data_IF_210747181341
#
_entry.id   IF_210747181341
#
_cell.length_a   1.000
_cell.length_b   1.000
_cell.length_c   1.000
_cell.angle_alpha   90.00
_cell.angle_beta   90.00
_cell.angle_gamma   90.00
#
_symmetry.space_group_name_H-M   'P 1'
#
loop_
_entity.id
_entity.type
_entity.pdbx_description
1 polymer ?
#
# COMPACT_ATOMS: atom_id res chain seq x y z
N UNK A 1 -27.68 -22.45 -10.20
CA UNK A 1 -26.32 -21.93 -9.86
C UNK A 1 -24.96 -22.03 -10.18
N UNK A 2 -24.64 -21.27 -10.54
CA UNK A 2 -22.67 -21.63 -10.95
C UNK A 2 -22.28 -22.01 -10.32
N UNK A 3 -21.45 -23.13 -10.11
CA UNK A 3 -20.49 -23.54 -8.94
C UNK A 3 -18.89 -23.32 -9.31
N UNK A 4 -18.59 -22.77 -7.67
CA UNK A 4 -17.16 -22.17 -7.70
C UNK A 4 -15.99 -23.80 -7.49
N UNK A 5 -14.54 -24.06 -8.40
CA UNK A 5 -14.45 -24.78 -7.98
C UNK A 5 -12.52 -24.13 -7.93
N UNK A 6 -12.12 -24.78 -6.83
CA UNK A 6 -10.50 -24.07 -6.45
C UNK A 6 -9.63 -25.22 -6.90
N UNK A 7 -9.10 -24.49 -7.35
CA UNK A 7 -7.42 -25.43 -8.45
C UNK A 7 -6.06 -24.48 -7.53
N UNK A 8 -4.79 -25.42 -6.84
CA UNK A 8 -4.11 -25.22 -6.42
C UNK A 8 -2.45 -25.84 -6.58
N UNK A 9 -2.75 -26.95 -7.14
CA UNK A 9 -1.38 -27.42 -7.63
C UNK A 9 -0.66 -26.79 -9.07
N UNK A 10 0.35 -26.50 -9.17
CA UNK A 10 1.21 -25.98 -9.99
C UNK A 10 0.59 -26.03 -11.41
N UNK A 11 1.01 -27.67 -12.29
CA UNK A 11 0.35 -28.17 -13.04
C UNK A 11 -0.93 -27.47 -13.43
N UNK A 12 -1.78 -27.77 -12.66
CA UNK A 12 -3.25 -27.52 -13.00
C UNK A 12 -3.92 -26.40 -12.92
N UNK A 13 -2.94 -25.48 -12.24
CA UNK A 13 -3.05 -23.67 -12.87
C UNK A 13 -2.58 -23.59 -14.23
N UNK A 14 -1.19 -24.28 -14.11
CA UNK A 14 -1.06 -23.74 -15.80
C UNK A 14 -1.85 -23.98 -16.96
N UNK A 15 -2.39 -25.43 -16.80
CA UNK A 15 -3.29 -25.85 -17.20
C UNK A 15 -4.36 -25.01 -17.52
N UNK A 16 -4.93 -24.62 -16.42
CA UNK A 16 -5.98 -23.81 -16.89
C UNK A 16 -6.05 -22.13 -17.00
N UNK A 17 -4.63 -21.74 -16.91
CA UNK A 17 -4.17 -20.74 -17.63
C UNK A 17 -3.67 -20.18 -18.79
N UNK A 18 -3.28 -21.95 -19.41
CA UNK A 18 -3.33 -21.91 -21.01
C UNK A 18 -4.76 -22.88 -21.51
N UNK A 19 -5.54 -22.90 -20.85
CA UNK A 19 -7.18 -23.53 -21.29
C UNK A 19 -8.33 -22.75 -22.18
N UNK A 20 -8.04 -22.65 -23.31
CA UNK A 20 -9.07 -21.23 -24.14
C UNK A 20 -10.46 -21.29 -23.99
N UNK A 21 -10.48 -22.39 -23.16
CA UNK A 21 -12.17 -22.39 -22.82
C UNK A 21 -12.24 -22.44 -21.19
N UNK A 22 -11.08 -21.58 -20.39
CA UNK A 22 -11.22 -20.87 -19.07
C UNK A 22 -10.81 -19.79 -19.22
N UNK A 23 -11.74 -19.03 -19.55
CA UNK A 23 -11.55 -17.07 -19.78
C UNK A 23 -11.50 -16.65 -18.55
N UNK A 24 -10.82 -15.48 -18.18
CA UNK A 24 -11.53 -14.41 -17.59
C UNK A 24 -12.65 -13.90 -18.29
N UNK A 25 -13.14 -13.88 -16.53
CA UNK A 25 -14.61 -13.16 -16.25
C UNK A 25 -14.87 -12.25 -17.24
N UNK A 26 -16.08 -11.89 -18.39
CA UNK A 26 -16.02 -11.15 -19.29
C UNK A 26 -16.41 -10.04 -18.49
N UNK A 27 -16.54 -8.80 -18.48
CA UNK A 27 -17.39 -7.49 -18.05
C UNK A 27 -18.10 -7.14 -18.71
N UNK A 28 -19.28 -7.20 -18.12
CA UNK A 28 -20.46 -6.71 -18.54
C UNK A 28 -20.30 -4.99 -19.21
N UNK A 29 -20.44 -4.73 -20.18
CA UNK A 29 -20.18 -2.96 -20.79
C UNK A 29 -21.37 -2.37 -20.17
N UNK A 30 -20.62 -1.36 -19.53
CA UNK A 30 -21.25 -0.16 -18.87
C UNK A 30 -21.36 0.94 -19.69
N UNK A 31 -22.25 1.96 -19.04
CA UNK A 31 -22.66 3.44 -20.12
C UNK A 31 -20.64 3.84 -20.49
N UNK A 32 -20.65 4.84 -21.75
CA UNK A 32 -19.35 5.34 -21.88
C UNK A 32 -18.82 6.30 -20.36
N UNK A 33 -17.39 5.58 -20.80
CA UNK A 33 -16.34 6.31 -19.74
C UNK A 33 -16.74 6.15 -18.22
N UNK A 34 -17.59 4.86 -18.31
CA UNK A 34 -17.77 4.26 -16.71
C UNK A 34 -16.63 3.35 -16.67
N UNK A 35 -16.49 2.72 -15.35
CA UNK A 35 -15.32 1.60 -14.71
C UNK A 35 -15.61 0.44 -15.11
N UNK A 36 -17.30 0.25 -15.67
CA UNK A 36 -17.75 -1.20 -16.44
C UNK A 36 -17.32 -1.01 -18.04
N UNK A 37 -17.71 -0.03 -18.40
CA UNK A 37 -17.16 0.14 -19.77
C UNK A 37 -15.47 -0.02 -19.99
N UNK A 38 -14.97 0.34 -19.01
CA UNK A 38 -13.28 0.67 -19.04
C UNK A 38 -12.62 -1.18 -18.63
N UNK A 39 -13.72 -1.68 -17.88
CA UNK A 39 -13.34 -2.98 -17.99
C UNK A 39 -13.31 -3.76 -19.50
N UNK A 40 -14.60 -3.46 -19.88
CA UNK A 40 -15.12 -3.82 -21.33
C UNK A 40 -14.34 -3.75 -22.53
N UNK A 41 -13.80 -2.37 -22.42
CA UNK A 41 -12.58 -1.89 -23.35
C UNK A 41 -11.16 -2.57 -22.85
N UNK A 42 -10.93 -3.25 -22.03
CA UNK A 42 -9.44 -3.57 -21.43
C UNK A 42 -8.83 -4.67 -21.87
N UNK A 43 -7.74 -5.05 -22.44
CA UNK A 43 -7.47 -6.68 -22.96
C UNK A 43 -7.32 -7.73 -21.97
N UNK A 44 -7.49 -7.60 -20.73
CA UNK A 44 -7.56 -8.43 -19.55
C UNK A 44 -9.45 -9.08 -19.11
N UNK A 45 -10.18 -8.63 -19.87
CA UNK A 45 -11.42 -9.26 -19.63
C UNK A 45 -12.14 -9.73 -20.70
N UNK A 46 -11.23 -9.43 -22.01
CA UNK A 46 -11.73 -9.86 -23.36
C UNK A 46 -11.20 -11.48 -23.67
N UNK A 47 -11.94 -12.41 -24.52
CA UNK A 47 -11.30 -13.66 -24.15
C UNK A 47 -10.26 -14.24 -24.91
N UNK A 48 -9.73 -15.21 -25.06
CA UNK A 48 -8.05 -15.25 -26.19
C UNK A 48 -8.13 -15.21 -27.42
N UNK A 49 -9.44 -16.11 -27.84
CA UNK A 49 -9.87 -16.37 -29.48
C UNK A 49 -10.18 -14.96 -29.66
N UNK A 50 -10.78 -14.06 -28.82
CA UNK A 50 -11.46 -13.02 -29.20
C UNK A 50 -10.85 -11.95 -30.29
N UNK A 51 -10.79 -11.40 -31.56
CA UNK A 51 -9.95 -10.91 -32.27
C UNK A 51 -9.85 -9.55 -31.66
N UNK A 52 -10.92 -8.72 -30.58
CA UNK A 52 -10.61 -7.98 -29.61
C UNK A 52 -9.49 -8.07 -28.67
N UNK A 53 -9.32 -8.85 -28.08
CA UNK A 53 -8.18 -9.44 -27.24
C UNK A 53 -6.39 -8.81 -27.99
N UNK A 54 -6.17 -9.37 -28.90
CA UNK A 54 -5.19 -9.35 -29.69
C UNK A 54 -4.79 -7.96 -29.99
N UNK A 55 -6.06 -7.25 -30.46
CA UNK A 55 -5.89 -5.75 -30.79
C UNK A 55 -5.77 -4.89 -29.14
N UNK A 56 -6.33 -5.15 -28.04
CA UNK A 56 -6.40 -4.38 -27.11
C UNK A 56 -4.83 -4.97 -26.79
N UNK A 57 -4.39 -5.91 -26.60
CA UNK A 57 -3.30 -6.26 -25.76
C UNK A 57 -1.98 -6.00 -26.75
N UNK A 58 -1.97 -5.76 -28.26
CA UNK A 58 -0.83 -4.71 -29.04
C UNK A 58 -1.09 -3.29 -28.59
N UNK A 59 -1.94 -2.64 -28.09
CA UNK A 59 -1.85 -1.52 -27.47
C UNK A 59 -1.52 -1.10 -26.59
N UNK A 60 -1.62 -2.15 -25.27
CA UNK A 60 -0.51 -1.90 -24.25
C UNK A 60 0.43 -2.01 -24.05
N UNK A 61 0.82 -3.06 -25.50
CA UNK A 61 2.84 -3.65 -25.54
C UNK A 61 2.70 -3.06 -25.78
N UNK A 62 2.57 -1.90 -26.85
CA UNK A 62 3.07 -0.51 -27.80
C UNK A 62 3.36 0.54 -26.93
N UNK A 63 2.65 0.31 -26.10
CA UNK A 63 2.49 1.78 -24.58
C UNK A 63 4.02 0.94 -23.53
N UNK A 64 4.03 0.24 -23.55
CA UNK A 64 4.66 -0.11 -23.00
C UNK A 64 6.12 -0.33 -23.90
N UNK A 65 6.03 -0.85 -24.89
CA UNK A 65 7.52 -1.17 -25.60
C UNK A 65 8.28 0.61 -25.23
N UNK A 66 7.59 1.82 -25.35
CA UNK A 66 8.03 3.08 -25.66
C UNK A 66 8.92 3.45 -23.94
N UNK A 67 8.70 2.07 -23.08
CA UNK A 67 9.22 2.73 -21.43
C UNK A 67 10.38 1.72 -20.80
N UNK A 68 11.42 2.09 -21.28
CA UNK A 68 12.39 1.56 -20.82
C UNK A 68 12.34 0.69 -19.11
N UNK A 69 12.46 -0.28 -18.59
CA UNK A 69 12.39 -0.73 -17.39
C UNK A 69 13.39 -0.11 -16.70
N UNK A 70 14.71 -0.12 -17.20
CA UNK A 70 15.86 0.64 -16.33
C UNK A 70 15.22 1.90 -15.98
N UNK A 71 14.80 3.06 -16.74
CA UNK A 71 14.20 4.00 -16.25
C UNK A 71 13.24 4.30 -15.52
N UNK A 72 12.23 2.96 -15.38
CA UNK A 72 11.13 2.91 -14.61
C UNK A 72 12.16 2.60 -12.93
N UNK A 73 12.82 2.15 -13.08
CA UNK A 73 13.76 1.51 -11.75
C UNK A 73 14.39 2.73 -11.15
N UNK A 74 15.38 3.39 -11.86
CA UNK A 74 15.45 4.93 -11.56
C UNK A 74 14.95 5.87 -10.95
N UNK A 75 13.66 6.48 -11.89
CA UNK A 75 12.87 7.36 -11.63
C UNK A 75 11.94 6.77 -9.95
N UNK A 76 11.51 5.61 -10.20
CA UNK A 76 10.87 5.36 -8.69
C UNK A 76 11.89 5.62 -7.91
N UNK A 77 13.14 5.10 -7.36
CA UNK A 77 14.27 5.09 -6.92
C UNK A 77 14.39 6.88 -6.12
N UNK A 78 14.33 7.29 -7.56
CA UNK A 78 15.40 8.86 -7.04
C UNK A 78 13.54 9.91 -6.31
N UNK A 79 12.38 9.19 -6.61
CA UNK A 79 11.22 9.97 -6.07
C UNK A 79 11.25 9.84 -4.49
N UNK A 80 11.41 11.25 -3.93
CA UNK A 80 11.09 11.13 -2.66
C UNK A 80 9.86 9.93 -2.04
N UNK A 81 10.42 9.86 -0.21
CA UNK A 81 9.05 8.86 0.65
C UNK A 81 8.38 10.04 1.36
N UNK A 82 7.29 10.64 0.55
CA UNK A 82 6.64 11.46 1.33
C UNK A 82 5.98 10.78 2.78
N UNK A 83 6.65 10.64 3.88
CA UNK A 83 6.40 10.25 5.19
C UNK A 83 5.59 8.99 4.55
N UNK A 84 4.79 8.20 5.37
CA UNK A 84 3.60 6.99 4.85
C UNK A 84 3.00 7.62 3.43
N UNK A 85 3.72 7.76 2.40
CA UNK A 85 3.60 7.64 1.43
C UNK A 85 2.69 6.34 0.73
N UNK A 86 1.99 6.81 0.00
CA UNK A 86 1.31 6.00 -0.67
C UNK A 86 2.12 5.14 -2.08
N UNK A 87 2.79 3.96 -2.03
CA UNK A 87 3.56 3.62 -2.85
C UNK A 87 2.32 3.28 -4.54
N UNK A 88 1.06 3.32 -4.15
CA UNK A 88 0.03 2.88 -5.63
C UNK A 88 0.67 4.58 -5.97
N UNK A 89 1.05 5.91 -5.15
CA UNK A 89 0.94 7.22 -6.07
C UNK A 89 2.00 7.13 -6.89
N UNK A 90 2.94 6.49 -6.11
CA UNK A 90 4.38 6.06 -6.61
C UNK A 90 4.37 5.98 -7.83
N UNK A 91 4.35 4.46 -7.86
CA UNK A 91 3.85 3.60 -9.43
C UNK A 91 2.87 4.15 -10.52
N UNK A 92 2.32 4.72 -9.79
CA UNK A 92 1.05 5.41 -11.61
C UNK A 92 1.89 6.82 -11.74
N UNK A 93 2.13 7.77 -10.78
CA UNK A 93 2.83 9.03 -11.44
C UNK A 93 4.15 8.68 -12.32
N UNK A 94 4.91 7.70 -11.61
CA UNK A 94 5.97 7.32 -12.35
C UNK A 94 6.11 7.15 -13.55
N UNK A 95 5.02 5.98 -13.85
CA UNK A 95 4.63 5.18 -15.05
C UNK A 95 3.89 6.15 -15.93
N UNK A 96 3.06 6.83 -15.67
CA UNK A 96 2.33 7.94 -16.32
C UNK A 96 3.27 9.06 -16.66
N UNK A 97 4.09 9.30 -16.18
CA UNK A 97 5.43 10.32 -16.16
C UNK A 97 6.18 9.65 -17.65
N UNK A 98 6.14 8.51 -17.75
CA UNK A 98 7.26 7.71 -18.54
C UNK A 98 6.70 7.49 -20.13
N UNK A 99 5.19 7.20 -19.58
CA UNK A 99 4.44 7.74 -20.72
C UNK A 99 3.89 8.67 -21.63
N UNK A 100 4.70 9.48 -21.23
CA UNK A 100 4.69 11.10 -21.54
C UNK A 100 3.25 12.02 -21.28
N UNK A 101 2.74 11.27 -20.26
CA UNK A 101 0.91 12.11 -19.67
C UNK A 101 1.13 13.12 -18.79
N UNK A 102 0.63 14.10 -19.40
CA UNK A 102 0.58 15.41 -18.63
C UNK A 102 0.21 14.97 -17.62
N UNK A 103 0.39 15.83 -15.88
CA UNK A 103 -0.25 16.15 -14.76
C UNK A 103 -0.56 14.83 -13.51
N UNK A 104 1.12 13.88 -14.31
CA UNK A 104 1.24 12.40 -13.86
C UNK A 104 0.80 12.26 -12.05
N UNK A 105 0.61 13.32 -11.40
CA UNK A 105 0.48 13.15 -9.95
C UNK A 105 -1.36 13.06 -9.74
N UNK A 106 -1.71 14.17 -10.50
CA UNK A 106 -3.05 13.87 -10.70
C UNK A 106 -3.66 13.09 -11.31
N UNK A 107 -3.21 12.21 -12.24
CA UNK A 107 -3.23 11.23 -12.70
C UNK A 107 -3.68 9.81 -11.96
N UNK A 108 -2.17 9.89 -10.87
CA UNK A 108 -2.04 8.96 -10.03
C UNK A 108 -3.23 8.81 -8.93
N UNK A 109 -3.69 10.27 -8.62
CA UNK A 109 -4.51 10.42 -7.54
C UNK A 109 -5.99 9.84 -8.26
N UNK A 110 -6.36 9.97 -9.44
CA UNK A 110 -7.36 9.65 -10.22
C UNK A 110 -7.30 7.93 -10.11
N UNK A 111 -6.67 7.29 -11.01
CA UNK A 111 -6.06 6.33 -10.86
C UNK A 111 -6.07 5.14 -9.53
N UNK A 112 -6.01 5.62 -8.59
CA UNK A 112 -6.20 4.82 -7.20
C UNK A 112 -7.93 4.90 -6.85
N UNK A 113 -8.48 5.73 -7.07
CA UNK A 113 -9.96 6.18 -7.33
C UNK A 113 -10.52 5.13 -7.75
N UNK A 114 -9.52 4.91 -9.34
CA UNK A 114 -10.47 3.91 -10.14
C UNK A 114 -9.94 2.18 -9.73
N UNK A 115 -8.96 2.11 -9.32
CA UNK A 115 -8.29 0.52 -8.64
C UNK A 115 -8.97 -0.02 -7.63
N UNK A 116 -9.66 0.89 -6.50
CA UNK A 116 -10.44 0.62 -5.71
C UNK A 116 -11.75 0.09 -6.10
N UNK A 117 -12.07 0.08 -7.37
CA UNK A 117 -13.42 -0.43 -7.81
C UNK A 117 -13.54 -1.29 -8.85
N UNK A 118 -11.94 -1.18 -9.54
CA UNK A 118 -11.54 -2.01 -10.55
C UNK A 118 -12.36 -3.44 -10.85
N UNK A 119 -11.72 -4.26 -9.68
CA UNK A 119 -12.40 -5.49 -9.60
C UNK A 119 -14.20 -5.79 -9.43
N UNK A 120 -14.42 -4.81 -9.13
CA UNK A 120 -15.92 -5.00 -8.68
C UNK A 120 -15.86 -5.03 -7.06
N UNK A 121 -17.50 -5.58 -6.65
CA UNK A 121 -17.67 -5.58 -5.05
C UNK A 121 -17.14 -4.00 -4.31
N UNK A 122 -17.33 -3.24 -4.56
CA UNK A 122 -17.47 -1.97 -4.39
C UNK A 122 -18.93 -1.15 -3.82
N UNK A 123 -18.58 -0.43 -2.60
CA UNK A 123 -20.26 -0.06 -2.52
C UNK A 123 -20.83 0.88 -3.64
N UNK A 124 -21.88 1.30 -3.41
CA UNK A 124 -22.36 2.16 -4.52
C UNK A 124 -21.34 3.94 -4.92
N UNK A 125 -20.99 4.19 -3.59
CA UNK A 125 -20.47 5.62 -3.60
C UNK A 125 -19.01 5.55 -3.94
N UNK A 126 -18.29 3.98 -3.87
CA UNK A 126 -16.93 4.01 -4.73
C UNK A 126 -16.84 3.70 -5.97
N UNK A 127 -18.29 3.34 -6.45
CA UNK A 127 -18.26 3.10 -7.76
C UNK A 127 -18.57 3.90 -8.27
N UNK A 128 -19.52 5.01 -8.25
CA UNK A 128 -19.70 6.80 -8.78
C UNK A 128 -18.52 7.08 -8.71
N UNK A 129 -17.51 7.12 -7.83
CA UNK A 129 -16.67 8.05 -7.44
C UNK A 129 -15.28 7.59 -8.44
N UNK A 130 -15.18 6.17 -8.68
CA UNK A 130 -14.30 5.76 -10.30
C UNK A 130 -15.61 5.91 -11.47
N UNK A 131 -16.24 6.50 -11.63
CA UNK A 131 -16.66 6.74 -12.85
C UNK A 131 -16.77 7.95 -13.03
N UNK A 132 -16.47 9.08 -12.24
CA UNK A 132 -15.76 9.85 -12.38
C UNK A 132 -14.35 10.09 -12.49
N UNK A 133 -14.18 9.24 -12.09
CA UNK A 133 -12.08 9.54 -12.25
C UNK A 133 -11.70 8.91 -13.78
N UNK A 134 -12.59 7.54 -13.99
CA UNK A 134 -12.68 7.45 -15.55
C UNK A 134 -12.95 8.55 -16.35
N UNK A 135 -14.31 9.28 -16.31
CA UNK A 135 -14.61 10.40 -17.54
C UNK A 135 -13.55 10.93 -17.40
N UNK A 136 -12.98 11.53 -16.36
CA UNK A 136 -11.49 12.97 -16.25
C UNK A 136 -10.48 12.25 -16.65
N UNK A 137 -10.14 10.92 -16.29
CA UNK A 137 -8.94 10.27 -17.36
C UNK A 137 -8.69 10.21 -18.20
N UNK A 138 -9.75 9.76 -19.72
CA UNK A 138 -10.32 9.42 -21.01
C UNK A 138 -9.56 10.51 -21.83
N UNK A 139 -10.11 11.86 -21.42
CA UNK A 139 -9.65 12.62 -22.15
C UNK A 139 -7.97 13.04 -21.99
N UNK A 140 -7.35 12.53 -21.07
CA UNK A 140 -6.24 13.21 -20.57
C UNK A 140 -4.68 12.01 -20.84
N UNK A 141 -5.64 11.04 -21.81
CA UNK A 141 -4.67 9.48 -22.05
C UNK A 141 -3.85 10.53 -23.33
N UNK A 142 -3.46 11.19 -23.85
CA UNK A 142 -3.45 11.51 -24.98
C UNK A 142 -3.28 10.49 -26.42
N UNK A 143 -4.22 9.59 -26.38
CA UNK A 143 -4.55 8.09 -27.19
C UNK A 143 -5.74 8.65 -28.56
N UNK A 144 -5.11 8.23 -29.80
CA UNK A 144 -6.58 8.67 -30.99
C UNK A 144 -7.75 8.35 -30.87
N UNK A 145 -8.12 7.30 -29.95
CA UNK A 145 -9.34 6.63 -29.77
C UNK A 145 -9.74 6.59 -28.61
N UNK A 146 -11.29 6.51 -27.98
CA UNK A 146 -11.41 6.43 -26.89
C UNK A 146 -10.86 4.71 -26.09
N UNK A 147 -10.82 3.77 -27.52
CA UNK A 147 -10.75 2.38 -27.12
C UNK A 147 -8.89 2.09 -26.56
N UNK A 148 -8.24 3.09 -27.31
CA UNK A 148 -6.93 3.54 -26.79
C UNK A 148 -6.76 4.35 -25.71
N UNK A 149 -7.63 4.96 -25.13
CA UNK A 149 -7.28 6.01 -24.07
C UNK A 149 -7.86 4.71 -22.92
N UNK A 150 -8.79 3.88 -23.47
CA UNK A 150 -9.44 3.21 -22.15
C UNK A 150 -8.33 1.86 -22.10
N UNK A 151 -7.05 1.79 -22.73
CA UNK A 151 -6.41 0.28 -22.79
C UNK A 151 -5.34 0.84 -21.71
N UNK A 152 -4.78 2.37 -21.83
CA UNK A 152 -3.59 3.21 -21.26
C UNK A 152 -4.44 3.20 -19.52
N UNK A 153 -5.93 3.64 -19.63
CA UNK A 153 -6.33 3.72 -18.28
C UNK A 153 -5.75 2.64 -17.78
N UNK A 154 -6.41 1.38 -18.36
CA UNK A 154 -6.67 -0.31 -17.59
C UNK A 154 -4.95 -0.33 -17.67
N UNK A 155 -4.02 0.08 -18.55
CA UNK A 155 -2.83 -0.46 -17.89
C UNK A 155 -2.03 -0.03 -16.36
N UNK A 156 -2.73 1.68 -16.17
CA UNK A 156 -2.08 2.11 -14.78
C UNK A 156 -2.57 1.67 -13.85
N UNK A 157 -4.36 1.65 -14.37
CA UNK A 157 -5.15 1.04 -12.82
C UNK A 157 -4.13 -0.50 -12.48
N UNK A 158 -3.93 -1.46 -13.64
CA UNK A 158 -3.15 -2.93 -13.35
C UNK A 158 -2.07 -2.74 -12.81
N UNK A 159 -1.10 -1.67 -13.43
CA UNK A 159 -0.11 -1.43 -12.57
C UNK A 159 -0.10 -1.27 -10.84
N UNK A 160 -1.75 -0.15 -10.43
CA UNK A 160 -1.08 0.35 -9.29
C UNK A 160 -1.22 -0.42 -8.09
N UNK A 161 -2.28 -1.08 -7.87
CA UNK A 161 -2.44 -1.87 -6.47
C UNK A 161 -1.13 -3.00 -6.69
N UNK A 162 -1.22 -3.95 -7.59
CA UNK A 162 -0.32 -5.37 -7.50
C UNK A 162 1.07 -5.01 -7.20
N UNK A 163 1.93 -3.54 -8.18
CA UNK A 163 3.05 -3.16 -7.52
C UNK A 163 3.64 -3.00 -6.65
N UNK A 164 2.59 -1.68 -5.82
CA UNK A 164 2.55 -1.14 -4.68
C UNK A 164 2.68 -2.65 -3.60
N UNK A 165 1.77 -3.41 -3.76
CA UNK A 165 1.59 -4.56 -2.65
C UNK A 165 2.57 -5.45 -2.83
N UNK A 166 3.68 -5.62 -3.81
CA UNK A 166 4.36 -6.46 -4.13
C UNK A 166 5.89 -5.48 -3.74
N UNK A 167 6.02 -4.24 -3.61
CA UNK A 167 7.16 -3.12 -3.24
C UNK A 167 7.08 -3.33 -1.75
N UNK A 168 5.51 -3.40 -1.05
CA UNK A 168 5.30 -3.38 0.11
C UNK A 168 5.92 -4.64 1.21
N UNK A 169 5.26 -5.78 0.38
CA UNK A 169 5.74 -7.04 0.91
C UNK A 169 6.87 -7.77 0.94
N UNK A 170 7.93 -7.23 -0.14
CA UNK A 170 9.25 -7.22 -0.58
C UNK A 170 10.05 -6.63 0.79
N UNK A 171 9.54 -5.26 0.95
CA UNK A 171 10.05 -4.95 2.47
C UNK A 171 10.08 -4.99 3.90
N UNK A 172 8.73 -6.02 3.84
CA UNK A 172 8.34 -6.94 5.21
C UNK A 172 9.52 -7.94 5.21
N UNK A 173 9.49 -8.58 3.77
CA UNK A 173 10.48 -9.90 3.43
C UNK A 173 11.57 -9.21 3.92
N UNK A 174 12.12 -8.36 3.10
CA UNK A 174 14.06 -7.39 3.95
C UNK A 174 14.18 -7.85 5.25
N UNK A 175 13.11 -7.30 5.90
CA UNK A 175 13.09 -7.30 7.53
C UNK A 175 13.72 -8.49 8.35
N UNK A 176 13.29 -9.79 7.61
CA UNK A 176 13.62 -10.41 8.08
C UNK A 176 14.98 -11.51 7.02
N UNK A 177 15.53 -11.08 6.02
CA UNK A 177 16.69 -11.62 4.87
C UNK A 177 17.74 -11.53 5.65
N UNK A 178 18.40 -12.64 5.47
CA UNK A 178 20.03 -12.50 5.36
C UNK A 178 21.04 -11.45 4.47
N UNK A 179 21.56 -10.77 5.66
CA UNK A 179 23.14 -10.27 5.02
C UNK A 179 23.49 -10.19 3.51
N UNK A 180 23.33 -9.59 2.49
CA UNK A 180 23.40 -9.58 1.10
C UNK A 180 22.41 -9.86 -0.13
N UNK A 181 21.43 -9.99 0.14
CA UNK A 181 20.30 -10.30 -0.37
C UNK A 181 19.72 -9.00 -1.22
N UNK A 182 19.94 -9.46 -2.79
CA UNK A 182 19.85 -8.62 -3.68
C UNK A 182 18.27 -8.01 -3.80
N UNK A 183 17.85 -6.90 -4.01
CA UNK A 183 16.49 -6.67 -4.26
C UNK A 183 15.83 -7.45 -5.40
N UNK A 184 16.35 -7.94 -6.45
CA UNK A 184 16.21 -8.72 -7.41
C UNK A 184 15.48 -10.03 -6.85
N UNK A 185 16.58 -10.22 -5.69
CA UNK A 185 16.14 -11.66 -5.10
C UNK A 185 14.77 -11.52 -3.94
N UNK A 186 14.69 -10.17 -3.53
CA UNK A 186 13.81 -10.37 -2.52
C UNK A 186 12.57 -10.33 -3.70
N UNK A 187 12.36 -9.80 -4.84
CA UNK A 187 11.24 -9.49 -5.29
C UNK A 187 11.09 -11.18 -6.09
N UNK A 188 11.78 -12.21 -6.22
CA UNK A 188 11.81 -13.47 -6.70
C UNK A 188 11.05 -14.17 -5.60
N UNK A 189 11.27 -13.96 -4.46
CA UNK A 189 11.16 -14.71 -3.02
C UNK A 189 9.75 -14.34 -2.70
N UNK A 190 9.27 -13.03 -2.86
CA UNK A 190 8.17 -12.24 -2.31
C UNK A 190 7.22 -12.69 -3.46
N UNK A 191 7.55 -12.93 -4.42
CA UNK A 191 6.81 -13.63 -5.70
C UNK A 191 6.27 -15.05 -5.55
N UNK A 192 7.19 -15.68 -4.60
CA UNK A 192 6.89 -17.27 -4.50
C UNK A 192 6.28 -17.40 -3.20
N UNK A 193 6.41 -16.70 -2.16
CA UNK A 193 6.06 -16.99 -0.93
C UNK A 193 4.85 -15.99 0.08
N UNK A 194 5.10 -14.94 -1.18
CA UNK A 194 4.04 -13.74 -0.47
C UNK A 194 3.45 -13.08 -1.72
N UNK A 195 2.93 -13.57 -2.87
CA UNK A 195 2.43 -12.80 -4.09
C UNK A 195 1.19 -11.91 -4.32
N UNK A 196 1.41 -10.76 -4.38
CA UNK A 196 0.44 -9.52 -4.52
C UNK A 196 -0.77 -10.01 -5.33
N UNK A 197 -1.15 -11.16 -6.17
CA UNK A 197 -2.29 -11.97 -6.73
C UNK A 197 -1.80 -12.73 -6.00
N UNK A 198 -2.65 -13.42 -5.36
CA UNK A 198 -3.11 -14.80 -4.43
C UNK A 198 -3.97 -15.50 -5.50
N UNK A 199 -5.25 -15.12 -6.46
CA UNK A 199 -5.94 -16.05 -6.95
C UNK A 199 -5.83 -15.31 -8.18
N UNK A 200 -6.43 -16.03 -9.56
CA UNK A 200 -7.42 -15.49 -10.52
C UNK A 200 -8.36 -16.35 -11.06
N UNK A 201 -9.43 -15.68 -11.71
CA UNK A 201 -10.42 -16.71 -11.95
C UNK A 201 -11.09 -16.35 -13.43
N UNK A 202 -11.33 -17.41 -13.43
CA UNK A 202 -11.52 -18.31 -14.91
C UNK A 202 -13.31 -18.38 -14.92
N UNK A 203 -13.94 -18.42 -16.14
CA UNK A 203 -15.33 -19.18 -16.13
C UNK A 203 -15.04 -20.03 -17.38
N UNK A 204 -15.72 -20.99 -17.30
CA UNK A 204 -15.58 -22.42 -18.33
C UNK A 204 -17.09 -21.97 -19.09
N UNK A 205 -16.48 -21.78 -20.54
CA UNK A 205 -17.35 -21.60 -21.81
C UNK A 205 -17.95 -22.91 -22.12
N UNK A 206 -17.47 -23.59 -22.29
CA UNK A 206 -18.07 -24.85 -21.81
C UNK A 206 -17.76 -26.12 -21.46
N UNK A 207 -18.00 -27.55 -20.82
CA UNK A 207 -17.66 -28.50 -19.98
C UNK A 207 -16.15 -28.40 -20.68
N UNK A 208 -15.42 -28.52 -19.58
CA UNK A 208 -13.83 -28.49 -19.66
C UNK A 208 -13.42 -29.64 -18.51
N UNK A 209 -11.85 -29.86 -18.04
CA UNK A 209 -11.23 -31.00 -17.38
C UNK A 209 -10.23 -29.24 -16.82
N UNK A 210 -9.75 -29.61 -15.85
CA UNK A 210 -8.58 -29.26 -14.91
C UNK A 210 -8.08 -30.25 -14.31
N UNK A 211 -6.86 -31.04 -14.87
CA UNK A 211 -6.83 -32.34 -14.52
C UNK A 211 -7.64 -33.53 -14.99
N UNK A 212 -7.45 -33.72 -13.51
CA UNK A 212 -9.04 -34.91 -13.34
C UNK A 212 -10.50 -34.40 -12.39
N UNK A 213 -10.48 -32.84 -12.61
CA UNK A 213 -11.49 -31.73 -11.96
C UNK A 213 -12.25 -31.81 -13.50
N UNK A 214 -13.41 -32.39 -13.34
CA UNK A 214 -14.56 -32.37 -14.39
C UNK A 214 -15.19 -30.56 -14.12
N UNK A 215 -15.14 -29.75 -15.49
CA UNK A 215 -15.80 -28.36 -14.66
C UNK A 215 -16.71 -27.81 -15.85
N UNK A 216 -18.14 -27.65 -15.46
CA UNK A 216 -19.52 -27.81 -16.49
C UNK A 216 -19.14 -26.23 -17.13
N UNK A 217 -20.09 -25.95 -18.06
CA UNK A 217 -19.86 -24.89 -18.49
C UNK A 217 -21.01 -23.85 -17.95
N UNK A 218 -20.72 -22.32 -17.88
CA UNK A 218 -20.71 -21.46 -16.51
C UNK A 218 -20.50 -21.36 -15.11
N UNK A 219 -19.48 -22.53 -15.04
CA UNK A 219 -18.77 -22.47 -13.58
C UNK A 219 -17.26 -22.11 -13.38
N UNK A 220 -17.50 -21.41 -12.10
CA UNK A 220 -15.92 -20.79 -12.08
C UNK A 220 -14.75 -21.30 -11.67
N UNK A 221 -13.79 -21.18 -11.94
CA UNK A 221 -12.79 -22.01 -11.35
C UNK A 221 -11.48 -21.00 -10.70
N UNK A 222 -11.47 -20.96 -9.70
CA UNK A 222 -10.85 -20.22 -8.54
C UNK A 222 -9.30 -20.84 -8.79
N UNK A 223 -8.22 -19.75 -9.41
CA UNK A 223 -6.74 -20.60 -9.38
C UNK A 223 -5.76 -19.94 -8.27
N UNK A 224 -6.00 -20.38 -7.13
CA UNK A 224 -5.21 -20.27 -6.07
C UNK A 224 -3.64 -20.59 -6.65
N UNK A 225 -3.07 -18.92 -6.70
CA UNK A 225 -1.41 -18.47 -7.48
C UNK A 225 -0.68 -18.43 -5.88
N UNK A 226 -1.11 -18.25 -5.46
CA UNK A 226 -0.32 -18.24 -3.46
C UNK A 226 0.07 -19.68 -3.05
N UNK A 227 -0.75 -20.92 -3.27
CA UNK A 227 -0.44 -21.60 -3.09
C UNK A 227 0.14 -22.37 -4.19
N UNK A 228 0.06 -22.30 -5.57
CA UNK A 228 0.86 -23.30 -6.38
C UNK A 228 2.26 -22.41 -6.35
N UNK A 229 2.36 -21.03 -6.60
CA UNK A 229 3.50 -21.18 -6.02
C UNK A 229 4.69 -21.06 -5.14
N UNK A 230 4.17 -21.81 -4.23
CA UNK A 230 5.03 -23.13 -3.15
C UNK A 230 5.07 -24.02 -3.45
N UNK A 231 4.97 -24.41 -5.00
CA UNK A 231 5.20 -25.92 -5.68
C UNK A 231 6.93 -26.29 -4.79
N UNK A 232 7.03 -27.67 -4.51
CA UNK A 232 8.15 -27.74 -3.38
C UNK A 232 9.29 -28.12 -4.31
N UNK A 233 8.80 -28.09 -6.02
CA UNK A 233 10.25 -28.24 -6.66
C UNK A 233 10.34 -26.92 -7.64
N UNK A 234 10.11 -25.99 -6.41
CA UNK A 234 10.40 -24.80 -6.58
C UNK A 234 10.44 -23.98 -8.39
N UNK A 235 9.18 -24.04 -8.88
CA UNK A 235 8.47 -23.56 -10.07
C UNK A 235 9.35 -22.23 -10.28
N UNK A 236 8.61 -21.71 -11.49
CA UNK A 236 8.56 -19.95 -11.71
C UNK A 236 7.17 -19.22 -11.07
N UNK A 237 7.42 -18.31 -10.58
CA UNK A 237 6.00 -18.07 -9.70
C UNK A 237 4.70 -17.63 -11.17
N UNK A 238 3.55 -17.69 -11.06
CA UNK A 238 2.84 -17.52 -11.69
C UNK A 238 1.81 -16.71 -11.69
N UNK A 239 2.41 -15.44 -10.31
CA UNK A 239 1.81 -13.87 -10.31
C UNK A 239 1.61 -13.33 -12.10
N UNK A 240 2.56 -13.13 -12.81
CA UNK A 240 2.03 -12.48 -14.00
C UNK A 240 1.58 -13.59 -15.13
N UNK A 241 1.11 -14.61 -14.48
CA UNK A 241 0.40 -15.62 -15.91
C UNK A 241 1.58 -16.64 -16.29
N UNK A 242 0.82 -17.34 -17.36
CA UNK A 242 1.56 -18.07 -18.27
C UNK A 242 1.52 -17.48 -20.03
N UNK A 243 1.97 -18.03 -20.69
CA UNK A 243 1.07 -18.44 -22.99
C UNK A 243 0.01 -19.03 -22.58
N UNK A 244 -1.00 -18.19 -23.15
CA UNK A 244 -0.80 -16.97 -24.22
C UNK A 244 -0.76 -16.20 -23.58
N UNK A 245 -1.57 -15.55 -22.03
CA UNK A 245 -1.69 -14.54 -21.49
C UNK A 245 -1.13 -14.02 -20.53
N UNK A 246 0.27 -14.57 -20.48
CA UNK A 246 1.85 -13.83 -19.64
C UNK A 246 1.51 -12.52 -19.71
N UNK A 247 1.27 -11.28 -18.55
CA UNK A 247 1.62 -9.99 -18.55
C UNK A 247 2.57 -9.45 -19.24
N UNK A 248 2.33 -8.89 -20.31
CA UNK A 248 3.39 -7.65 -20.70
C UNK A 248 4.04 -6.98 -20.15
N UNK A 249 3.25 -6.62 -18.81
CA UNK A 249 4.02 -5.34 -18.01
C UNK A 249 4.84 -6.06 -16.97
N UNK A 250 5.11 -7.42 -17.17
CA UNK A 250 5.85 -8.08 -15.99
C UNK A 250 7.71 -7.32 -15.63
N UNK A 251 7.97 -6.67 -16.26
CA UNK A 251 9.31 -6.15 -16.44
C UNK A 251 9.17 -4.81 -15.81
N UNK A 252 8.22 -3.65 -16.30
CA UNK A 252 8.10 -2.81 -15.84
C UNK A 252 7.12 -3.04 -14.48
N UNK A 253 6.28 -3.82 -13.83
CA UNK A 253 6.18 -3.75 -12.44
C UNK A 253 7.06 -4.10 -11.24
N UNK A 254 8.16 -5.21 -11.99
CA UNK A 254 9.53 -5.25 -11.38
C UNK A 254 10.42 -4.33 -10.91
N UNK A 255 10.70 -3.75 -12.25
CA UNK A 255 11.61 -2.62 -12.44
C UNK A 255 10.67 -1.17 -11.61
N UNK A 256 10.29 -0.87 -11.64
CA UNK A 256 9.05 0.04 -10.32
C UNK A 256 9.27 -0.47 -8.78
N UNK A 257 8.84 -1.92 -8.77
CA UNK A 257 8.98 -2.18 -7.53
C UNK A 257 10.66 -2.36 -6.73
N UNK A 258 11.27 -2.54 -7.53
CA UNK A 258 12.74 -2.75 -7.77
C UNK A 258 13.33 -1.01 -7.39
N UNK A 259 12.48 -0.39 -7.15
CA UNK A 259 13.14 0.90 -7.60
C UNK A 259 12.32 1.70 -6.62
N UNK A 260 11.03 0.88 -5.99
CA UNK A 260 10.60 1.49 -4.64
C UNK A 260 11.46 1.09 -3.24
N UNK A 261 12.04 -0.26 -3.64
CA UNK A 261 12.98 -0.87 -2.20
C UNK A 261 14.13 -0.58 -2.22
N UNK A 262 14.86 -0.02 -3.67
CA UNK A 262 15.94 0.96 -3.60
C UNK A 262 16.11 2.45 -3.31
N UNK A 263 14.65 2.93 -3.27
CA UNK A 263 14.86 4.46 -2.06
C UNK A 263 15.91 4.31 -0.87
N UNK A 264 16.82 5.26 -0.68
CA UNK A 264 17.52 4.93 0.18
C UNK A 264 16.30 5.38 1.39
N UNK A 265 15.96 4.41 2.68
CA UNK A 265 15.05 4.84 3.34
C UNK A 265 15.32 6.56 3.66
N UNK A 266 14.87 7.49 3.57
CA UNK A 266 14.64 8.63 3.84
C UNK A 266 14.79 8.62 5.12
N UNK A 267 15.88 8.53 5.94
CA UNK A 267 15.78 9.39 7.15
C UNK A 267 15.04 10.20 6.76
N UNK A 268 14.14 10.57 7.26
CA UNK A 268 13.12 11.73 6.76
C UNK A 268 13.43 12.80 7.96
N UNK A 269 15.04 13.53 7.63
CA UNK A 269 15.60 13.91 8.39
C UNK A 269 14.38 15.29 9.09
N UNK A 270 13.99 14.79 10.76
CA UNK A 270 13.23 15.78 10.72
C UNK A 270 13.40 17.56 10.53
N UNK A 271 12.37 18.12 9.94
CA UNK A 271 12.82 19.68 9.80
C UNK A 271 12.55 20.28 11.32
N UNK A 272 14.01 20.86 11.50
CA UNK A 272 13.87 21.34 12.67
C UNK A 272 14.09 23.09 12.85
N UNK A 273 13.21 23.71 13.71
CA UNK A 273 13.72 24.78 13.65
C UNK A 273 13.87 25.38 15.05
N UNK A 274 13.95 26.56 14.77
CA UNK A 274 14.28 27.57 16.53
C UNK A 274 13.52 26.95 17.71
N UNK A 275 12.88 26.69 17.55
CA UNK A 275 11.74 26.14 19.20
C UNK A 275 12.86 25.30 19.76
N UNK A 276 12.36 25.35 21.04
CA UNK A 276 13.19 24.54 22.16
C UNK A 276 12.40 22.94 21.94
N UNK A 277 13.50 22.05 21.86
CA UNK A 277 13.13 20.34 21.56
C UNK A 277 12.12 20.01 22.88
N UNK A 278 12.34 20.35 23.78
CA UNK A 278 11.81 20.42 25.27
C UNK A 278 10.28 20.79 25.35
N UNK A 279 10.43 22.23 24.48
CA UNK A 279 9.13 22.46 24.72
C UNK A 279 7.86 21.70 22.91
N UNK A 280 8.72 21.10 22.15
CA UNK A 280 7.89 20.73 21.21
C UNK A 280 7.63 19.21 21.97
N UNK A 281 7.95 18.58 22.24
CA UNK A 281 7.73 17.62 22.72
C UNK A 281 6.57 17.47 24.02
N UNK A 282 6.99 18.42 25.06
CA UNK A 282 5.60 18.59 25.82
C UNK A 282 4.48 19.49 25.37
N UNK A 283 4.73 20.52 24.09
CA UNK A 283 3.34 20.67 23.62
C UNK A 283 2.75 19.50 22.61
N UNK A 284 3.05 18.82 22.17
CA UNK A 284 2.58 17.73 21.51
C UNK A 284 1.63 17.00 22.46
N UNK A 285 2.02 16.51 23.67
CA UNK A 285 1.54 15.83 24.80
C UNK A 285 0.30 16.76 25.20
N UNK A 286 0.62 17.95 25.42
CA UNK A 286 -0.58 19.14 26.16
C UNK A 286 -1.45 18.87 24.79
N UNK A 287 -1.41 18.67 23.55
CA UNK A 287 -2.13 18.33 22.58
C UNK A 287 -2.94 17.32 22.15
N UNK A 288 -2.35 16.56 22.77
CA UNK A 288 -2.90 15.09 22.94
C UNK A 288 -4.29 14.95 23.84
N UNK A 289 -3.51 15.26 25.06
CA UNK A 289 -4.51 15.53 26.21
C UNK A 289 -5.89 16.43 26.35
N UNK A 290 -5.39 17.09 25.36
CA UNK A 290 -6.11 18.50 25.28
C UNK A 290 -7.70 17.87 24.68
N UNK A 291 -7.56 16.76 23.28
CA UNK A 291 -8.08 16.42 22.40
C UNK A 291 -8.59 15.15 23.26
N UNK A 292 -7.67 14.17 24.00
CA UNK A 292 -8.30 13.42 24.92
C UNK A 292 -9.34 13.61 25.66
N UNK A 293 -9.75 14.94 26.85
CA UNK A 293 -10.43 15.36 27.46
C UNK A 293 -11.79 15.29 26.68
N UNK A 294 -11.85 15.41 25.42
CA UNK A 294 -13.67 14.98 24.73
C UNK A 294 -13.44 13.44 24.35
N UNK A 295 -12.69 12.52 24.71
CA UNK A 295 -12.90 10.96 24.00
C UNK A 295 -13.55 10.40 24.77
N UNK A 296 -13.49 10.94 25.98
CA UNK A 296 -15.13 10.45 27.61
C UNK A 296 -16.70 10.09 26.57
N UNK A 297 -16.67 11.10 25.62
CA UNK A 297 -18.05 10.76 24.84
C UNK A 297 -18.04 9.90 23.59
N UNK A 298 -17.15 9.09 23.74
CA UNK A 298 -16.87 8.70 22.22
C UNK A 298 -17.86 7.18 22.24
N UNK A 299 -18.12 7.28 20.90
CA UNK A 299 -19.92 6.19 20.50
C UNK A 299 -19.22 4.68 20.34
N UNK A 300 -17.85 4.53 20.19
CA UNK A 300 -17.36 3.53 19.98
C UNK A 300 -17.05 2.70 18.58
N UNK A 301 -17.20 3.56 17.72
CA UNK A 301 -17.38 3.45 16.41
C UNK A 301 -15.67 4.15 16.14
N UNK A 302 -14.69 3.23 15.81
CA UNK A 302 -13.56 3.60 15.52
C UNK A 302 -13.45 4.60 14.13
N UNK A 303 -12.39 5.83 13.89
CA UNK A 303 -12.21 7.04 12.76
C UNK A 303 -11.44 5.96 11.65
N UNK A 304 -12.09 6.03 10.53
CA UNK A 304 -10.66 5.15 9.82
C UNK A 304 -10.08 6.75 9.28
N UNK A 305 -8.33 6.50 8.84
CA UNK A 305 -7.97 7.63 8.60
C UNK A 305 -6.82 6.63 7.27
N UNK A 306 -6.76 7.20 6.44
CA UNK A 306 -6.02 5.95 5.48
C UNK A 306 -6.44 4.70 5.41
N UNK A 307 -5.73 4.72 5.14
CA UNK A 307 -5.66 2.26 5.43
C UNK A 307 -5.34 1.67 6.75
N UNK A 308 -5.89 2.71 7.60
CA UNK A 308 -6.15 2.74 9.60
C UNK A 308 -7.11 2.78 10.07
N UNK A 309 -7.32 2.05 11.24
CA UNK A 309 -8.36 2.51 11.68
C UNK A 309 -8.45 3.29 13.76
N UNK A 310 -8.70 4.14 13.83
CA UNK A 310 -7.67 4.96 15.02
C UNK A 310 -8.98 5.34 15.91
N UNK A 311 -8.99 4.67 17.08
CA UNK A 311 -9.39 4.78 18.50
C UNK A 311 -8.88 5.92 19.91
N UNK A 312 -9.49 6.07 20.42
CA UNK A 312 -9.08 7.11 21.65
C UNK A 312 -7.95 5.78 22.01
N UNK A 313 -8.11 4.90 22.36
CA UNK A 313 -7.18 4.04 23.25
C UNK A 313 -5.91 3.59 22.48
N UNK A 314 -6.15 3.00 21.08
CA UNK A 314 -4.99 3.48 20.26
C UNK A 314 -4.43 4.36 20.03
N UNK A 315 -4.65 5.50 20.03
CA UNK A 315 -4.24 6.81 20.22
C UNK A 315 -3.34 7.81 21.58
N UNK A 316 -4.09 6.92 22.51
CA UNK A 316 -2.92 7.20 23.59
C UNK A 316 -1.81 6.03 23.54
N UNK A 317 -2.11 5.11 23.37
CA UNK A 317 -1.12 3.66 23.26
C UNK A 317 -0.13 4.23 22.18
N UNK A 318 -0.27 4.68 21.12
CA UNK A 318 0.54 5.00 20.03
C UNK A 318 1.24 5.79 20.46
N UNK A 319 0.83 6.88 21.38
CA UNK A 319 1.71 8.35 21.49
C UNK A 319 2.98 7.87 22.68
N UNK A 320 1.83 6.98 24.19
CA UNK A 320 3.14 6.55 24.78
C UNK A 320 3.99 5.47 23.99
N UNK A 321 3.72 4.60 23.24
CA UNK A 321 4.59 3.36 22.64
C UNK A 321 6.00 4.38 22.04
N UNK A 322 5.37 5.58 21.17
CA UNK A 322 6.23 6.50 20.16
C UNK A 322 7.12 6.99 21.26
N UNK A 323 6.52 7.80 22.19
CA UNK A 323 8.06 8.42 23.61
C UNK A 323 8.80 7.56 24.26
N UNK A 324 7.78 6.09 24.22
CA UNK A 324 8.67 5.66 24.66
C UNK A 324 10.44 5.14 24.19
N UNK A 325 9.54 4.77 22.88
CA UNK A 325 10.84 3.62 21.65
C UNK A 325 12.07 4.73 21.55
N UNK A 326 11.75 6.16 21.25
CA UNK A 326 12.71 6.97 21.26
C UNK A 326 13.54 7.47 22.63
N UNK A 327 12.65 7.02 24.14
CA UNK A 327 13.28 7.21 24.79
C UNK A 327 14.15 6.40 24.98
N UNK A 328 13.68 5.28 24.87
CA UNK A 328 15.18 3.83 24.81
C UNK A 328 16.28 4.02 23.94
N UNK A 329 15.76 4.59 22.99
CA UNK A 329 17.12 5.30 21.78
C UNK A 329 18.06 5.78 22.06
N UNK A 330 17.31 7.10 22.83
CA UNK A 330 18.23 8.36 23.62
C UNK A 330 18.96 8.09 24.54
N UNK A 331 18.55 6.85 25.27
CA UNK A 331 18.93 6.51 26.53
C UNK A 331 20.45 5.03 26.07
N UNK A 332 20.01 4.78 25.16
CA UNK A 332 20.99 3.44 24.78
C UNK A 332 21.78 4.26 24.25
N UNK A 333 22.05 5.08 23.38
CA UNK A 333 22.96 5.84 22.76
C UNK A 333 23.70 6.59 23.45
N UNK A 334 23.00 7.35 24.31
CA UNK A 334 23.82 8.03 25.95
C UNK A 334 24.86 6.96 26.61
N UNK A 335 24.28 5.62 26.71
CA UNK A 335 24.97 4.50 27.32
C UNK A 335 26.33 4.17 26.76
N UNK A 336 26.31 4.74 25.28
CA UNK A 336 27.26 4.34 24.51
C UNK A 336 27.03 2.83 23.69
N UNK A 337 25.21 2.21 23.50
CA UNK A 337 24.69 0.99 23.48
C UNK A 337 24.25 1.28 22.24
N UNK A 338 24.14 -0.05 21.39
CA UNK A 338 22.97 0.07 19.70
C UNK A 338 21.91 0.11 20.61
N UNK A 339 21.13 0.91 19.96
CA UNK A 339 19.34 1.01 20.01
C UNK A 339 18.89 -0.62 19.78
N UNK A 340 17.88 -0.93 20.83
CA UNK A 340 16.85 -1.83 20.17
C UNK A 340 16.42 -1.45 18.95
N UNK A 341 15.94 -2.38 17.78
CA UNK A 341 14.88 -2.04 17.00
C UNK A 341 13.33 -2.17 17.38
N UNK A 342 12.43 -0.94 16.99
CA UNK A 342 11.09 -1.45 17.48
C UNK A 342 10.65 -2.05 16.11
N UNK A 343 10.30 -3.93 16.64
CA UNK A 343 9.84 -4.84 15.41
C UNK A 343 8.29 -4.87 15.26
N UNK A 344 7.34 -3.48 16.50
CA UNK A 344 5.97 -3.53 16.46
C UNK A 344 5.58 -2.70 15.89
N UNK A 345 5.20 -3.22 14.64
CA UNK A 345 4.32 -2.21 13.42
C UNK A 345 3.06 -1.66 14.09
N UNK A 346 2.85 -1.44 14.97
CA UNK A 346 1.55 -0.81 16.14
C UNK A 346 1.01 -0.15 15.79
N UNK A 347 1.22 0.51 14.91
CA UNK A 347 0.01 1.79 14.09
C UNK A 347 -0.36 1.19 12.89
N UNK A 348 -0.38 -0.52 12.73
CA UNK A 348 -1.11 -1.27 11.74
C UNK A 348 -2.10 -1.84 11.90
N UNK A 349 -2.04 -2.25 13.61
CA UNK A 349 -2.77 -2.89 14.46
C UNK A 349 -3.75 -2.20 15.03
N UNK A 350 -5.24 -2.19 14.87
CA UNK A 350 -6.00 -2.17 16.08
C UNK A 350 -6.04 -3.45 16.47
N UNK A 351 -5.94 -3.74 18.02
CA UNK A 351 -6.58 -4.23 19.41
C UNK A 351 -7.64 -4.48 19.81
N UNK A 352 -8.26 -5.29 20.60
CA UNK A 352 -9.80 -5.88 21.10
C UNK A 352 -9.26 -4.60 22.21
N UNK A 353 -8.19 -4.24 22.78
CA UNK A 353 -7.79 -3.70 23.66
C UNK A 353 -8.43 -2.24 23.43
N UNK A 354 -8.07 -1.80 21.96
CA UNK A 354 -8.02 -0.88 21.88
C UNK A 354 -9.73 -0.18 21.45
N UNK A 355 -10.26 -1.31 21.38
CA UNK A 355 -11.99 -0.80 21.01
C UNK A 355 -12.46 -0.73 22.21
N UNK A 356 -12.25 -0.99 23.66
CA UNK A 356 -12.90 -0.73 24.74
C UNK A 356 -13.74 0.67 24.92
N UNK A 357 -14.83 1.26 25.30
CA UNK A 357 -14.87 2.12 25.43
C UNK A 357 -13.76 2.80 26.47
N UNK A 358 -14.12 4.64 26.09
CA UNK A 358 -13.17 5.34 26.84
C UNK A 358 -13.52 5.93 27.59
N UNK A 359 -12.97 5.22 28.82
CA UNK A 359 -13.91 6.44 30.45
C UNK A 359 -13.34 7.70 31.28
N UNK A 360 -13.33 8.16 31.95
CA UNK A 360 -12.91 9.12 32.48
C UNK A 360 -11.89 8.51 33.31
N UNK A 361 -11.88 7.58 33.92
CA UNK A 361 -10.40 6.83 34.40
C UNK A 361 -9.74 5.88 33.12
N UNK A 362 -9.99 6.24 32.24
CA UNK A 362 -8.68 6.27 31.04
C UNK A 362 -8.24 7.08 30.59
N UNK A 363 -8.84 8.32 30.58
CA UNK A 363 -8.60 9.70 30.55
C UNK A 363 -7.72 10.10 31.66
N UNK A 364 -7.79 9.88 32.71
CA UNK A 364 -7.06 10.14 34.27
C UNK A 364 -5.79 9.40 34.36
N UNK A 365 -6.12 8.20 33.70
CA UNK A 365 -4.40 7.08 32.92
C UNK A 365 -3.81 8.04 31.94
N UNK A 366 -4.42 8.81 30.63
CA UNK A 366 -3.60 8.46 30.24
C UNK A 366 -2.43 10.04 30.52
N UNK A 367 -3.94 11.09 31.38
CA UNK A 367 -3.15 12.38 31.94
C UNK A 367 -1.92 11.86 32.87
N UNK A 368 -2.05 10.61 33.44
CA UNK A 368 -1.26 10.40 34.40
C UNK A 368 0.22 9.94 33.78
N UNK A 369 -0.10 8.98 32.90
CA UNK A 369 1.19 8.68 32.39
C UNK A 369 2.04 9.18 31.12
N UNK A 370 0.97 10.19 30.24
CA UNK A 370 1.81 11.36 29.19
C UNK A 370 2.44 11.92 29.91
N UNK A 371 2.06 12.59 30.92
CA UNK A 371 2.33 14.03 31.89
C UNK A 371 3.57 13.60 32.34
N UNK A 372 4.10 12.14 32.89
CA UNK A 372 5.26 12.17 33.01
C UNK A 372 6.48 11.52 32.23
N UNK A 373 6.35 11.01 30.75
CA UNK A 373 6.98 11.12 29.83
C UNK A 373 7.31 12.29 29.51
N UNK A 374 6.19 13.11 29.27
CA UNK A 374 6.41 14.96 28.66
C UNK A 374 7.79 15.50 29.20
N UNK A 375 7.21 15.19 30.66
CA UNK A 375 8.26 15.39 31.87
C UNK A 375 9.75 15.20 31.92
N UNK A 376 9.89 13.48 31.88
CA UNK A 376 11.64 13.16 31.39
C UNK A 376 11.82 13.78 30.58
N UNK A 377 11.05 13.54 29.37
CA UNK A 377 11.40 13.95 27.81
C UNK A 377 12.37 15.35 28.27
N UNK A 378 11.11 16.10 28.43
CA UNK A 378 11.63 17.70 28.91
C UNK A 378 13.06 17.91 29.84
N UNK A 379 13.12 17.05 30.82
CA UNK A 379 14.14 17.00 31.85
C UNK A 379 15.66 16.44 31.18
N UNK A 380 15.53 15.82 29.95
CA UNK A 380 16.11 15.17 29.27
C UNK A 380 16.97 15.54 28.31
N UNK A 381 15.99 16.60 27.22
CA UNK A 381 16.37 17.54 26.48
C UNK A 381 16.94 19.10 27.55
N UNK A 382 16.08 19.53 28.35
CA UNK A 382 17.03 20.42 28.86
C UNK A 382 18.26 20.12 29.51
N UNK A 383 18.75 18.97 29.98
CA UNK A 383 19.78 18.56 30.09
C UNK A 383 21.08 19.25 29.33
N UNK A 384 20.60 19.01 27.96
CA UNK A 384 22.15 19.31 26.80
C UNK A 384 22.15 20.69 26.50
N UNK A 385 23.05 21.23 25.84
CA UNK A 385 23.51 22.46 25.18
C UNK A 385 22.87 21.99 24.03
N UNK A 386 22.61 23.24 23.19
CA UNK A 386 22.29 23.28 21.85
C UNK A 386 23.52 21.93 20.99
N UNK A 387 24.33 22.64 20.85
CA UNK A 387 25.45 21.40 20.26
C UNK A 387 25.31 20.01 21.00
N UNK A 388 25.30 19.39 21.72
CA UNK A 388 24.67 17.96 21.67
C UNK A 388 23.66 17.27 21.85
N UNK A 389 22.79 18.51 21.56
CA UNK A 389 21.01 18.07 20.98
C UNK A 389 21.83 18.18 19.48
N UNK A 390 22.45 18.88 18.55
CA UNK A 390 22.55 18.94 17.21
C UNK A 390 23.73 17.42 16.76
N UNK A 391 25.05 17.51 17.73
CA UNK A 391 25.45 16.55 17.91
C UNK A 391 25.64 15.70 19.09
N UNK A 392 24.54 14.72 18.85
CA UNK A 392 24.29 13.65 19.79
C UNK A 392 25.53 12.19 19.62
N UNK A 393 25.30 11.38 20.22
CA UNK A 393 26.36 10.21 20.05
C UNK A 393 25.06 9.40 19.33
N UNK A 394 26.28 8.38 18.75
CA UNK A 394 25.58 7.30 17.86
C UNK A 394 24.94 7.61 16.41
N UNK A 395 24.71 6.57 15.54
CA UNK A 395 24.33 6.90 14.22
C UNK A 395 22.42 7.54 14.39
N UNK A 396 22.04 8.10 13.89
CA UNK A 396 21.09 8.11 13.43
C UNK A 396 20.37 9.71 13.38
N UNK A 397 19.46 10.10 13.70
CA UNK A 397 18.88 11.44 13.89
C UNK A 397 19.79 12.23 14.91
N UNK A 398 19.91 13.31 14.93
CA UNK A 398 20.29 14.25 16.07
C UNK A 398 19.21 14.26 17.45
N UNK A 399 19.37 14.39 18.34
CA UNK A 399 19.08 14.37 19.81
C UNK A 399 17.54 15.39 19.54
N UNK A 400 18.22 16.88 18.79
CA UNK A 400 17.03 17.39 18.44
C UNK A 400 16.03 17.22 17.49
N UNK A 401 16.91 16.43 16.39
CA UNK A 401 15.57 15.56 14.96
C UNK A 401 14.31 14.75 15.76
N UNK A 402 14.95 13.87 16.93
CA UNK A 402 14.18 12.68 17.94
C UNK A 402 12.91 13.73 18.12
N UNK A 403 13.32 15.18 18.93
CA UNK A 403 12.25 15.52 19.90
C UNK A 403 11.16 16.11 18.73
N UNK A 404 11.44 16.77 17.16
CA UNK A 404 10.95 17.05 16.23
C UNK A 404 10.20 15.84 15.37
N UNK A 405 10.63 14.75 15.49
CA UNK A 405 9.91 13.69 14.88
C UNK A 405 8.60 13.25 16.16
N UNK A 406 9.01 13.22 17.03
CA UNK A 406 8.09 13.19 18.19
C UNK A 406 7.02 14.17 17.97
N UNK A 407 6.71 15.14 17.38
CA UNK A 407 6.29 15.99 17.36
C UNK A 407 4.70 15.50 16.08
N UNK A 408 5.50 14.52 15.32
CA UNK A 408 4.41 13.74 14.36
C UNK A 408 3.87 13.00 15.27
N UNK A 409 3.28 12.54 15.86
CA UNK A 409 2.64 11.96 17.63
C UNK A 409 1.29 12.58 17.52
N UNK A 410 1.19 13.76 17.31
CA UNK A 410 0.37 14.67 17.30
C UNK A 410 -1.14 14.00 16.37
N UNK A 411 -0.49 13.49 14.81
CA UNK A 411 -1.49 13.26 14.25
C UNK A 411 -2.03 11.99 14.53
N UNK A 412 -2.11 11.28 15.79
CA UNK A 412 -2.75 10.21 16.04
C UNK A 412 -3.51 10.65 17.06
N UNK A 413 -3.75 11.64 17.37
CA UNK A 413 -4.71 12.76 17.97
C UNK A 413 -5.85 13.40 17.13
N UNK A 414 -5.23 13.76 16.27
CA UNK A 414 -6.05 14.39 14.92
C UNK A 414 -6.56 13.55 14.04
N UNK A 415 -6.32 12.02 14.51
CA UNK A 415 -7.04 11.25 13.40
C UNK A 415 -8.38 11.15 13.79
N UNK A 416 -8.44 10.88 15.97
CA UNK A 416 -9.35 11.02 15.86
C UNK A 416 -10.43 11.74 16.50
N UNK A 417 -9.20 13.24 16.02
CA UNK A 417 -10.01 14.61 16.05
C UNK A 417 -11.20 14.90 17.51
N UNK A 418 -11.97 15.79 17.66
CA UNK A 418 -12.16 16.47 19.24
C UNK A 418 -13.89 15.70 18.67
N UNK A 419 -13.89 15.18 20.15
CA UNK A 419 -15.55 14.96 20.17
C UNK A 419 -16.23 15.44 20.67
N UNK A 420 -18.03 15.81 20.15
CA UNK A 420 -18.86 16.72 20.64
C UNK A 420 -19.36 16.52 22.06
N UNK A 421 -19.43 16.66 22.80
CA UNK A 421 -19.96 16.76 24.37
C UNK A 421 -19.26 15.99 25.13
N UNK A 422 -17.81 16.39 24.91
CA UNK A 422 -16.77 16.11 25.82
C UNK A 422 -16.59 17.55 27.18
N UNK A 423 -16.58 17.34 28.31
CA UNK A 423 -16.50 18.60 29.71
C UNK A 423 -15.56 19.25 29.02
N UNK A 424 -15.66 20.32 29.14
CA UNK A 424 -14.44 21.65 28.57
C UNK A 424 -13.87 22.03 30.13
#
# INVERSE_FOLDING_TARGET
MAREHVVRGYEEVVGALGDPHLVPVPAEGGAPYGAEWLRGSAARFSAADDPAHLRRRAMAERDLARVEPSALRSAAAAGARAGEGDDRLAVVGVLAQALGLKEPAAIAAAVTTVAAAYFGGAGARAAAAADDAVAWLVPRMDAADDESAANRVALLVQACDATAALAERSRRAAAHAAPGVTVDELLARTLRDDPPVTALRRLAVRDTRVGELAVAAGDLVLLDVAAANRDPAGRPPLTFGVEPRRCPGAAHALALAAGLLSRPEEEDVPATDGRDPARVVADMVAHVLDAARTWTSWDGEPVPSGDRLYTPHKAVRRVADHLLDHLAELEARLAGEEPEPDHWHASATTTPADLAPFTAEDLDEARSRLTRLARMWSQRLGAFSGEQLDRSPGPGWSFRQLAFHLEGSAYYADSVGRLPGGAA
#
